data_IF_831723332441
#
_entry.id   IF_831723332441
#
_cell.length_a   1.000
_cell.length_b   1.000
_cell.length_c   1.000
_cell.angle_alpha   90.00
_cell.angle_beta   90.00
_cell.angle_gamma   90.00
#
_symmetry.space_group_name_H-M   'P 1'
#
loop_
_entity.id
_entity.type
_entity.pdbx_description
1 polymer ?
#
# COMPACT_ATOMS: atom_id res chain seq x y z
N UNK A 1 -5.61 -37.75 4.40
CA UNK A 1 -4.68 -36.55 3.84
C UNK A 1 -3.77 -37.45 2.34
N UNK A 2 -4.09 -36.48 1.33
CA UNK A 2 -3.54 -36.89 -0.18
C UNK A 2 -2.27 -36.29 0.39
N UNK A 3 -1.14 -37.17 0.17
CA UNK A 3 0.08 -36.87 0.00
C UNK A 3 0.68 -37.10 -1.08
N UNK A 4 1.26 -35.80 -1.51
CA UNK A 4 1.81 -35.46 -3.24
C UNK A 4 2.88 -36.32 -2.94
N UNK A 5 3.13 -37.53 -3.22
CA UNK A 5 4.75 -38.39 -3.70
C UNK A 5 5.00 -38.02 -4.48
N UNK A 6 4.48 -37.79 -5.87
CA UNK A 6 5.60 -37.39 -7.01
C UNK A 6 6.76 -36.17 -7.27
N UNK A 7 6.57 -35.25 -6.27
CA UNK A 7 7.25 -34.51 -5.96
C UNK A 7 8.68 -34.24 -6.10
N UNK A 8 9.58 -35.74 -5.18
CA UNK A 8 11.04 -36.09 -5.32
C UNK A 8 11.04 -36.62 -6.42
N UNK A 9 10.28 -37.73 -7.47
CA UNK A 9 10.70 -37.50 -8.74
C UNK A 9 11.09 -37.01 -9.74
N UNK A 10 9.82 -35.23 -9.95
CA UNK A 10 10.37 -34.86 -10.67
C UNK A 10 12.28 -34.57 -10.87
N UNK A 11 12.39 -33.86 -12.17
CA UNK A 11 14.01 -33.83 -12.33
C UNK A 11 13.81 -32.34 -11.67
N UNK A 12 14.96 -32.30 -11.07
CA UNK A 12 15.42 -31.35 -10.38
C UNK A 12 15.14 -29.55 -10.61
N UNK A 13 15.65 -29.75 -12.08
CA UNK A 13 14.54 -28.33 -13.07
C UNK A 13 13.77 -28.10 -12.33
N UNK A 14 12.79 -29.13 -12.58
CA UNK A 14 10.86 -28.62 -12.43
C UNK A 14 10.79 -28.34 -10.98
N UNK A 15 11.61 -29.03 -9.88
CA UNK A 15 11.07 -28.55 -8.84
C UNK A 15 12.11 -27.40 -8.18
N UNK A 16 13.24 -26.98 -8.85
CA UNK A 16 13.67 -25.61 -8.38
C UNK A 16 12.19 -24.33 -9.39
N UNK A 17 12.12 -24.73 -10.33
CA UNK A 17 10.59 -23.46 -10.71
C UNK A 17 9.64 -23.75 -10.10
N UNK A 18 9.28 -24.70 -9.93
CA UNK A 18 7.96 -24.81 -8.69
C UNK A 18 8.58 -23.79 -6.94
N UNK A 19 9.80 -24.31 -6.70
CA UNK A 19 10.09 -23.83 -5.75
C UNK A 19 10.25 -22.39 -5.94
N UNK A 20 10.42 -21.85 -7.22
CA UNK A 20 10.62 -20.56 -7.77
C UNK A 20 9.07 -19.24 -7.79
N UNK A 21 8.33 -20.56 -8.12
CA UNK A 21 7.01 -20.20 -8.51
C UNK A 21 6.25 -20.10 -6.74
N UNK A 22 6.09 -20.45 -5.81
CA UNK A 22 5.61 -20.42 -4.66
C UNK A 22 6.17 -19.57 -3.88
N UNK A 23 5.77 -18.21 -4.28
CA UNK A 23 5.38 -16.43 -3.69
C UNK A 23 4.20 -16.67 -3.54
N UNK A 24 4.19 -16.10 -2.04
CA UNK A 24 3.12 -15.01 -1.76
C UNK A 24 3.05 -13.60 -1.40
N UNK A 25 2.25 -12.85 -1.70
CA UNK A 25 2.27 -11.37 -2.24
C UNK A 25 1.94 -11.37 -0.26
N UNK A 26 2.66 -10.55 0.29
CA UNK A 26 2.72 -9.90 1.55
C UNK A 26 2.54 -8.61 1.96
N UNK A 27 2.60 -7.74 2.61
CA UNK A 27 2.98 -6.74 3.73
C UNK A 27 4.52 -6.93 4.59
N UNK A 28 4.91 -6.48 4.20
CA UNK A 28 6.40 -6.19 5.13
C UNK A 28 6.52 -5.05 5.64
N UNK A 29 6.27 -4.71 6.76
CA UNK A 29 6.12 -3.40 7.72
C UNK A 29 7.80 -3.69 8.44
N UNK A 30 8.28 -2.42 8.19
CA UNK A 30 9.33 -1.74 8.40
C UNK A 30 9.75 -0.54 9.28
N UNK A 31 10.12 -0.57 10.21
CA UNK A 31 9.52 0.14 11.65
C UNK A 31 10.95 0.69 12.07
N UNK A 32 11.09 2.24 11.63
CA UNK A 32 12.44 2.56 11.92
C UNK A 32 12.89 2.85 13.66
N UNK A 33 11.95 3.28 14.46
CA UNK A 33 12.01 3.32 16.07
C UNK A 33 11.90 2.41 16.68
N UNK A 34 11.45 0.81 16.68
CA UNK A 34 11.32 -0.30 17.23
C UNK A 34 12.20 -1.11 16.82
N UNK A 35 13.23 -1.52 17.87
CA UNK A 35 13.91 -2.39 17.76
C UNK A 35 13.42 -4.39 17.84
N UNK A 36 11.73 -4.01 18.02
CA UNK A 36 11.43 -5.31 18.40
C UNK A 36 10.44 -5.06 17.01
N UNK A 37 11.09 -5.55 16.16
CA UNK A 37 10.75 -5.85 15.01
C UNK A 37 9.42 -7.41 15.20
N UNK A 38 8.52 -7.39 14.96
CA UNK A 38 7.73 -8.47 14.72
C UNK A 38 8.53 -8.59 12.92
N UNK A 39 9.32 -9.65 12.43
CA UNK A 39 10.08 -10.11 11.70
C UNK A 39 8.92 -10.85 10.82
N UNK A 40 7.91 -9.99 9.91
CA UNK A 40 6.72 -10.36 8.85
C UNK A 40 6.74 -11.99 9.05
N UNK A 41 5.69 -12.71 8.76
CA UNK A 41 5.35 -14.16 8.73
C UNK A 41 6.44 -14.72 7.73
N UNK A 42 7.62 -15.23 8.19
CA UNK A 42 8.83 -16.20 7.92
C UNK A 42 7.90 -17.08 6.50
N UNK A 43 8.38 -16.77 4.88
CA UNK A 43 7.58 -18.07 3.70
C UNK A 43 7.85 -19.01 3.59
N UNK A 44 6.40 -19.67 4.12
CA UNK A 44 6.19 -21.02 4.18
C UNK A 44 7.10 -21.84 3.47
N UNK A 45 7.59 -21.58 1.86
CA UNK A 45 8.28 -22.11 0.64
C UNK A 45 9.61 -22.04 1.64
N UNK A 46 10.45 -20.94 2.44
CA UNK A 46 11.34 -20.80 3.48
C UNK A 46 12.27 -22.32 4.11
N UNK A 47 10.60 -22.31 4.92
CA UNK A 47 10.68 -23.64 5.55
C UNK A 47 10.80 -24.92 5.80
N UNK A 48 10.25 -25.56 4.16
CA UNK A 48 9.94 -26.74 3.58
C UNK A 48 11.43 -27.48 4.05
N UNK A 49 12.27 -27.03 2.86
CA UNK A 49 13.25 -27.97 3.20
C UNK A 49 14.84 -27.18 2.57
N UNK A 50 15.79 -27.66 2.28
CA UNK A 50 16.90 -27.31 1.92
C UNK A 50 16.97 -26.63 0.56
N UNK A 51 16.88 -27.29 -0.47
CA UNK A 51 16.34 -27.41 -1.55
C UNK A 51 15.55 -26.16 -1.90
N UNK A 52 14.44 -25.40 -1.62
CA UNK A 52 13.58 -25.06 -1.51
C UNK A 52 13.76 -23.82 -1.26
N UNK A 53 14.71 -23.81 0.04
CA UNK A 53 15.64 -22.33 0.44
C UNK A 53 16.28 -22.00 -0.67
N UNK A 54 16.95 -22.65 -1.52
CA UNK A 54 18.39 -22.20 -1.80
C UNK A 54 17.71 -22.00 -3.51
N UNK A 55 16.20 -22.42 -3.78
CA UNK A 55 15.62 -22.16 -5.20
C UNK A 55 14.30 -21.48 -5.25
N UNK A 56 13.77 -21.14 -3.57
CA UNK A 56 12.87 -19.88 -3.93
C UNK A 56 13.38 -18.30 -4.33
N UNK A 57 12.17 -17.54 -4.79
CA UNK A 57 12.56 -16.00 -4.95
C UNK A 57 12.53 -15.32 -3.40
N UNK A 58 12.44 -15.60 -2.92
CA UNK A 58 13.02 -14.79 -1.35
C UNK A 58 14.65 -14.52 -1.53
N UNK A 59 14.46 -13.34 -1.00
CA UNK A 59 16.31 -13.18 -0.63
C UNK A 59 16.34 -12.65 1.22
N UNK A 60 17.73 -13.12 1.36
CA UNK A 60 17.79 -12.57 3.25
C UNK A 60 18.16 -11.04 2.80
N UNK A 61 17.26 -10.61 3.41
CA UNK A 61 17.19 -8.54 3.67
C UNK A 61 17.94 -8.34 4.89
N UNK A 62 18.87 -7.36 5.34
CA UNK A 62 19.63 -7.03 6.60
C UNK A 62 19.46 -5.80 7.01
N UNK A 63 19.62 -4.66 6.13
CA UNK A 63 19.75 -3.69 6.00
C UNK A 63 18.91 -2.61 6.66
N UNK A 64 17.12 -3.10 6.48
CA UNK A 64 16.37 -2.64 7.03
C UNK A 64 16.43 -2.23 8.41
N UNK A 65 17.51 -1.78 9.21
CA UNK A 65 17.91 -0.92 10.44
C UNK A 65 17.75 -1.71 11.70
N UNK A 66 18.09 -3.38 11.08
CA UNK A 66 17.93 -3.88 12.46
C UNK A 66 19.68 -4.85 12.84
N UNK A 67 20.27 -4.76 14.05
CA UNK A 67 21.48 -4.91 14.44
C UNK A 67 21.59 -6.80 14.37
N UNK A 68 21.73 -7.31 13.26
CA UNK A 68 21.77 -8.53 13.11
C UNK A 68 20.83 -9.40 12.69
N UNK A 69 19.78 -9.19 12.86
CA UNK A 69 18.45 -9.46 11.74
C UNK A 69 18.01 -9.70 10.56
N UNK A 70 18.00 -10.52 9.97
CA UNK A 70 17.63 -10.46 8.30
C UNK A 70 16.10 -10.64 8.44
N UNK A 71 15.33 -9.89 7.04
CA UNK A 71 14.11 -10.46 6.77
C UNK A 71 13.96 -11.66 5.40
N UNK A 72 13.65 -12.37 4.73
CA UNK A 72 12.83 -12.86 3.37
C UNK A 72 12.14 -12.15 3.07
N UNK A 73 12.56 -11.67 2.01
CA UNK A 73 11.92 -10.75 1.06
C UNK A 73 11.93 -10.82 -0.02
N UNK A 74 11.06 -10.83 -1.10
CA UNK A 74 10.91 -10.83 -2.41
C UNK A 74 10.51 -9.29 -3.08
N UNK A 75 11.00 -8.24 -3.53
CA UNK A 75 11.03 -7.04 -3.95
C UNK A 75 10.12 -7.33 -5.00
N UNK A 76 9.79 -7.80 -5.87
CA UNK A 76 8.93 -8.02 -6.99
C UNK A 76 7.61 -8.72 -6.81
N UNK A 77 7.14 -8.73 -5.22
CA UNK A 77 5.94 -9.14 -4.98
C UNK A 77 5.36 -8.90 -3.74
N UNK A 78 6.30 -8.37 -2.33
CA UNK A 78 6.14 -8.23 -1.61
C UNK A 78 5.90 -6.16 -1.35
N UNK A 79 4.92 -6.14 -0.46
CA UNK A 79 4.49 -4.65 -0.73
C UNK A 79 5.14 -4.49 0.57
N UNK A 80 6.02 -3.49 0.34
CA UNK A 80 7.25 -2.78 1.60
C UNK A 80 6.65 -1.30 2.08
N UNK A 81 5.84 -1.79 3.65
CA UNK A 81 5.29 -0.97 4.47
C UNK A 81 6.25 -0.63 5.23
N UNK A 82 5.75 1.00 4.84
CA UNK A 82 7.03 1.90 5.92
C UNK A 82 6.38 3.32 6.49
N UNK A 83 6.38 4.15 7.32
CA UNK A 83 6.23 5.47 7.76
C UNK A 83 7.14 6.53 6.52
N UNK A 84 6.45 7.35 6.20
CA UNK A 84 7.26 8.55 5.38
C UNK A 84 8.74 8.82 5.74
N UNK A 85 8.16 9.37 7.11
CA UNK A 85 9.95 9.54 7.44
C UNK A 85 11.16 8.15 6.76
N UNK A 86 10.58 7.22 6.82
CA UNK A 86 11.78 5.73 6.61
C UNK A 86 12.20 5.83 5.18
N UNK A 87 11.32 6.57 4.09
CA UNK A 87 12.11 6.33 2.93
C UNK A 87 12.95 6.38 2.19
N UNK A 88 14.08 7.15 2.75
CA UNK A 88 15.84 7.39 2.65
C UNK A 88 16.29 6.24 3.23
N UNK A 89 15.28 4.88 4.06
CA UNK A 89 16.31 4.54 4.23
C UNK A 89 16.04 3.04 3.60
N UNK A 90 15.09 3.10 2.50
CA UNK A 90 14.84 1.74 1.42
C UNK A 90 15.80 1.26 0.29
N UNK A 91 15.97 0.30 0.26
CA UNK A 91 16.92 -0.04 -0.88
C UNK A 91 15.91 0.33 -2.50
N UNK A 92 15.87 1.51 -2.84
CA UNK A 92 15.21 2.18 -3.46
C UNK A 92 14.90 0.95 -5.44
N UNK A 93 16.26 1.14 -5.52
CA UNK A 93 16.71 0.31 -6.35
C UNK A 93 15.49 -0.89 -6.72
N UNK A 94 15.50 -1.58 -6.19
CA UNK A 94 14.88 -2.97 -5.67
C UNK A 94 13.10 -3.28 -5.47
N UNK A 95 12.43 -2.22 -4.95
CA UNK A 95 11.40 -2.06 -4.84
C UNK A 95 10.50 -2.05 -6.01
N UNK A 96 9.26 -2.75 -5.83
CA UNK A 96 8.15 -2.56 -6.92
C UNK A 96 7.42 -2.10 -6.32
N UNK A 97 6.49 -2.50 -5.27
CA UNK A 97 5.02 -2.64 -4.48
C UNK A 97 5.69 -1.65 -3.11
N UNK A 98 5.16 -0.19 -3.27
CA UNK A 98 5.34 0.30 -1.61
C UNK A 98 4.42 0.62 -1.30
N UNK A 99 4.66 0.78 0.08
CA UNK A 99 3.06 1.20 1.66
C UNK A 99 3.78 1.91 1.89
N UNK A 100 2.73 3.47 2.07
CA UNK A 100 3.54 4.62 2.91
C UNK A 100 2.47 5.36 3.61
N UNK A 101 3.08 5.42 5.06
CA UNK A 101 1.90 5.87 6.44
C UNK A 101 2.38 7.39 6.21
N UNK A 102 1.19 8.21 5.47
CA UNK A 102 1.64 9.73 5.41
C UNK A 102 1.69 10.50 6.71
N UNK A 103 2.59 10.07 7.79
CA UNK A 103 2.25 10.49 9.27
C UNK A 103 4.37 10.68 9.57
N UNK A 104 4.02 11.79 10.22
CA UNK A 104 5.64 12.37 10.91
C UNK A 104 5.88 11.11 12.08
N UNK A 105 6.96 11.82 12.14
CA UNK A 105 7.69 10.57 13.73
C UNK A 105 7.16 10.93 14.91
N UNK A 106 5.98 11.90 15.16
CA UNK A 106 5.26 12.08 16.21
C UNK A 106 3.79 11.19 16.34
N UNK A 107 3.41 11.30 14.99
CA UNK A 107 2.27 10.41 14.19
C UNK A 107 1.07 11.61 13.68
N UNK A 108 1.53 12.75 13.53
CA UNK A 108 0.96 13.74 13.02
C UNK A 108 0.83 13.65 11.60
N UNK A 109 0.01 14.42 11.19
CA UNK A 109 -0.62 14.24 9.49
C UNK A 109 0.20 14.30 8.86
N UNK A 110 0.88 14.15 7.52
CA UNK A 110 1.73 15.48 6.68
C UNK A 110 0.77 15.08 5.50
N UNK A 111 -0.13 16.41 5.39
CA UNK A 111 -0.80 16.20 4.29
C UNK A 111 -0.13 17.66 3.55
N UNK A 112 0.23 18.87 4.20
CA UNK A 112 1.10 19.97 3.47
C UNK A 112 2.40 19.40 2.83
N UNK A 113 3.37 18.37 3.89
CA UNK A 113 4.80 18.33 3.03
C UNK A 113 4.63 17.42 2.22
N UNK A 114 3.71 17.66 1.40
CA UNK A 114 4.14 16.37 0.10
C UNK A 114 5.24 16.83 -1.02
N UNK A 115 5.63 18.51 -1.06
CA UNK A 115 6.77 18.83 -1.84
C UNK A 115 8.23 18.16 -0.81
N UNK A 116 7.80 18.04 0.19
CA UNK A 116 9.26 17.43 1.32
C UNK A 116 9.55 15.96 0.44
N UNK A 117 8.47 15.73 0.64
CA UNK A 117 8.78 13.88 0.41
C UNK A 117 9.11 13.68 -1.31
N UNK A 118 8.72 14.79 -1.88
CA UNK A 118 8.83 14.71 -3.41
C UNK A 118 9.80 14.35 -3.90
N UNK A 119 11.16 14.65 -3.51
CA UNK A 119 12.33 13.43 -4.11
C UNK A 119 12.63 12.22 -3.40
N UNK A 120 11.96 11.82 -2.73
CA UNK A 120 11.93 10.67 -2.08
C UNK A 120 11.06 9.96 -2.73
N UNK A 121 10.34 9.66 -3.28
CA UNK A 121 9.15 9.07 -4.34
C UNK A 121 9.37 9.04 -5.47
N UNK A 122 10.24 10.33 -5.84
CA UNK A 122 11.12 10.01 -7.40
C UNK A 122 12.30 8.88 -7.29
N UNK A 123 13.04 8.53 -6.22
CA UNK A 123 13.74 7.95 -6.38
C UNK A 123 13.42 6.26 -6.65
N UNK A 124 12.22 5.84 -6.97
CA UNK A 124 12.36 4.54 -6.79
C UNK A 124 12.11 3.97 -8.46
N UNK A 125 13.19 3.68 -9.00
CA UNK A 125 12.95 3.24 -10.68
C UNK A 125 12.54 1.64 -10.83
N UNK A 126 11.83 1.28 -10.09
CA UNK A 126 11.23 -0.10 -10.68
C UNK A 126 9.86 0.01 -9.92
N UNK A 127 9.34 0.84 -9.51
CA UNK A 127 7.90 1.10 -8.97
C UNK A 127 6.98 1.01 -9.67
N UNK A 128 6.34 0.01 -9.11
CA UNK A 128 4.53 0.00 -10.17
C UNK A 128 3.91 0.04 -9.44
N UNK A 129 3.23 0.21 -8.08
CA UNK A 129 2.40 0.42 -7.25
C UNK A 129 2.97 1.37 -6.19
N UNK A 130 1.90 1.87 -5.04
CA UNK A 130 2.15 2.58 -4.69
C UNK A 130 0.64 3.06 -3.43
N UNK A 131 1.01 2.66 -2.14
CA UNK A 131 -0.83 2.96 -1.73
C UNK A 131 -0.12 3.80 -0.50
N UNK A 132 -0.82 4.89 -0.55
CA UNK A 132 -0.13 6.27 0.42
C UNK A 132 -1.49 6.16 1.68
N UNK A 133 -0.87 5.63 2.62
CA UNK A 133 -2.03 5.54 3.56
C UNK A 133 -2.21 6.79 4.85
N UNK A 134 -3.84 7.10 5.03
CA UNK A 134 -3.52 8.25 5.31
C UNK A 134 -4.60 8.19 6.53
N UNK A 135 -4.33 8.56 7.83
CA UNK A 135 -5.65 8.63 9.03
C UNK A 135 -6.56 9.22 8.41
N UNK A 136 -8.15 8.98 8.97
CA UNK A 136 -9.34 9.46 9.03
C UNK A 136 -9.87 9.05 7.55
N UNK A 137 -10.86 9.77 6.73
CA UNK A 137 -11.70 9.74 5.76
C UNK A 137 -11.33 11.21 4.34
N UNK A 138 -10.98 12.13 4.73
CA UNK A 138 -10.33 13.29 4.10
C UNK A 138 -9.32 12.67 2.72
N UNK A 139 -9.67 11.93 1.82
CA UNK A 139 -9.08 11.60 0.28
C UNK A 139 -8.71 12.46 -0.16
N UNK A 140 -9.84 13.73 -0.08
CA UNK A 140 -8.92 14.74 -1.60
C UNK A 140 -8.04 15.38 -0.67
N UNK A 141 -8.16 15.96 0.02
CA UNK A 141 -6.27 16.62 0.97
C UNK A 141 -4.91 15.79 0.37
N UNK A 142 -5.65 15.00 0.14
CA UNK A 142 -4.27 14.13 -0.03
C UNK A 142 -3.90 13.73 -1.38
N UNK A 143 -4.98 14.11 -2.82
CA UNK A 143 -4.89 14.19 -4.08
C UNK A 143 -3.62 14.60 -4.87
N UNK A 144 -2.70 15.79 -4.15
CA UNK A 144 -1.63 16.27 -4.75
C UNK A 144 -0.60 15.43 -4.82
N UNK A 145 -0.48 14.24 -4.08
CA UNK A 145 0.37 12.75 -3.84
C UNK A 145 0.38 11.93 -4.72
N UNK A 146 -0.92 12.44 -5.45
CA UNK A 146 -0.96 11.56 -6.99
C UNK A 146 -1.29 12.36 -8.08
N UNK A 147 -1.48 13.60 -8.23
CA UNK A 147 -1.32 15.05 -9.59
C UNK A 147 -0.47 15.23 -9.69
N UNK A 148 0.31 15.87 -8.41
CA UNK A 148 1.46 16.42 -8.34
C UNK A 148 2.38 15.99 -8.43
N UNK A 149 3.22 14.95 -7.80
CA UNK A 149 4.12 13.91 -7.47
C UNK A 149 4.67 13.08 -8.96
N UNK A 150 5.94 13.07 -9.36
CA UNK A 150 6.16 12.42 -10.60
C UNK A 150 6.67 10.97 -9.96
N UNK A 151 6.12 9.60 -10.25
CA UNK A 151 6.67 8.68 -9.84
C UNK A 151 7.61 8.05 -11.41
N UNK A 152 8.86 7.33 -10.25
CA UNK A 152 9.43 7.16 -11.82
C UNK A 152 8.96 5.42 -11.78
N UNK A 153 10.05 4.50 -12.79
CA UNK A 153 9.15 3.33 -13.07
C UNK A 153 8.47 3.44 -13.47
N UNK A 154 7.40 2.01 -13.73
CA UNK A 154 5.89 1.75 -14.37
C UNK A 154 4.90 1.86 -13.44
N UNK A 155 5.28 3.10 -12.40
CA UNK A 155 4.08 3.45 -11.63
C UNK A 155 3.32 4.66 -12.41
N UNK A 156 2.22 4.20 -13.18
CA UNK A 156 1.23 5.37 -13.76
C UNK A 156 0.55 5.51 -12.61
N UNK A 157 -0.53 6.97 -12.75
CA UNK A 157 -0.99 7.60 -11.56
C UNK A 157 -1.84 7.26 -11.37
N UNK A 158 -2.42 5.93 -12.19
CA UNK A 158 -3.77 5.14 -11.94
C UNK A 158 -3.36 3.62 -10.44
N UNK A 159 -1.95 3.84 -10.58
CA UNK A 159 -1.07 2.55 -9.68
C UNK A 159 -0.85 3.36 -8.58
N UNK A 160 -0.91 4.81 -8.47
CA UNK A 160 -1.03 5.56 -7.07
C UNK A 160 -2.46 5.27 -6.17
N UNK A 161 -2.37 4.87 -5.34
CA UNK A 161 -3.59 5.44 -4.24
C UNK A 161 -3.60 5.54 -3.13
N UNK A 162 -4.29 6.68 -3.15
CA UNK A 162 -4.56 7.50 -1.31
C UNK A 162 -5.56 6.62 -0.54
N UNK A 163 -5.16 5.72 0.39
CA UNK A 163 -6.43 5.21 0.88
C UNK A 163 -6.16 5.47 2.47
N UNK A 164 -7.36 5.60 3.00
CA UNK A 164 -8.08 5.52 4.45
C UNK A 164 -7.62 4.35 5.15
N UNK A 165 -6.89 4.62 6.28
CA UNK A 165 -6.69 3.85 7.23
C UNK A 165 -7.94 3.18 8.00
N UNK A 166 -8.74 4.10 8.24
CA UNK A 166 -10.26 3.77 9.15
C UNK A 166 -11.04 3.14 8.31
N UNK A 167 -11.12 3.34 6.80
CA UNK A 167 -12.77 2.78 5.87
C UNK A 167 -11.78 1.29 5.15
N UNK A 168 -10.70 1.79 4.57
CA UNK A 168 -10.11 1.45 3.59
C UNK A 168 -10.65 1.62 1.83
N UNK A 169 -11.21 2.50 2.31
CA UNK A 169 -11.40 3.44 1.11
C UNK A 169 -10.26 4.30 0.30
N UNK A 170 -10.45 3.68 -1.13
CA UNK A 170 -9.23 4.77 -1.72
C UNK A 170 -9.44 5.89 -2.81
N UNK A 171 -8.91 6.45 -3.20
CA UNK A 171 -8.93 7.28 -4.88
C UNK A 171 -7.24 6.77 -5.32
N UNK A 172 -7.41 7.15 -6.76
CA UNK A 172 -6.23 6.41 -8.31
C UNK A 172 -6.40 8.11 -9.02
N UNK A 173 -5.33 7.97 -9.76
CA UNK A 173 -5.15 9.13 -10.51
C UNK A 173 -6.69 9.05 -11.59
N UNK A 174 -7.45 7.73 -11.59
CA UNK A 174 -8.70 8.14 -12.24
C UNK A 174 -9.78 8.41 -11.67
N UNK A 175 -9.78 8.09 -10.16
CA UNK A 175 -10.90 8.64 -9.09
C UNK A 175 -10.82 9.84 -8.73
N UNK A 176 -9.81 10.16 -8.37
CA UNK A 176 -9.15 11.78 -7.43
C UNK A 176 -10.13 12.91 -7.59
N UNK A 177 -9.90 13.03 -9.29
CA UNK A 177 -10.79 14.71 -10.07
C UNK A 177 -12.54 13.75 -9.82
N UNK A 178 -12.83 12.94 -9.88
CA UNK A 178 -14.61 12.65 -9.59
C UNK A 178 -14.49 12.98 -8.60
N UNK A 179 -13.82 12.31 -7.99
CA UNK A 179 -14.16 12.30 -6.13
C UNK A 179 -14.00 13.76 -5.72
N UNK A 180 -13.04 14.37 -6.14
CA UNK A 180 -13.31 15.77 -5.73
C UNK A 180 -14.11 16.97 -6.16
N UNK A 181 -14.27 16.66 -7.58
CA UNK A 181 -15.64 17.22 -7.82
C UNK A 181 -17.00 17.03 -7.05
N UNK A 182 -17.47 15.92 -6.53
CA UNK A 182 -18.45 15.23 -6.22
C UNK A 182 -18.23 16.11 -4.68
N UNK A 183 -17.19 15.90 -3.68
CA UNK A 183 -17.14 16.22 -2.31
C UNK A 183 -17.27 17.66 -2.68
N UNK A 184 -16.42 18.38 -3.48
CA UNK A 184 -16.55 20.03 -3.28
C UNK A 184 -17.98 20.11 -3.87
N UNK A 185 -18.56 19.85 -4.64
CA UNK A 185 -20.30 20.12 -4.74
C UNK A 185 -21.96 20.50 -3.81
N UNK A 186 -21.02 19.13 -3.04
CA UNK A 186 -21.74 19.04 -1.75
C UNK A 186 -21.59 20.02 -0.14
N UNK A 187 -19.85 20.36 -0.11
CA UNK A 187 -19.65 21.65 0.46
C UNK A 187 -18.46 20.67 1.70
N UNK A 188 -18.08 19.30 1.16
CA UNK A 188 -17.59 18.59 1.73
C UNK A 188 -16.25 18.42 1.41
N UNK A 189 -15.32 17.64 2.08
CA UNK A 189 -14.33 17.52 2.05
C UNK A 189 -13.97 15.72 1.85
N UNK A 190 -14.99 15.46 2.40
CA UNK A 190 -15.42 13.51 2.10
C UNK A 190 -16.73 13.03 2.57
N UNK A 191 -17.13 11.73 2.44
CA UNK A 191 -18.06 11.35 2.14
C UNK A 191 -18.85 10.83 3.34
N UNK A 192 -18.45 11.33 4.88
CA UNK A 192 -18.84 11.97 6.13
C UNK A 192 -19.57 12.91 6.31
N UNK A 193 -19.18 14.06 5.34
CA UNK A 193 -19.58 15.30 5.59
C UNK A 193 -20.52 15.62 4.74
N UNK A 194 -20.42 14.89 3.30
CA UNK A 194 -21.37 15.49 2.77
C UNK A 194 -23.00 14.83 2.88
N UNK A 195 -22.86 14.01 4.22
CA UNK A 195 -24.37 13.84 5.15
C UNK A 195 -25.27 14.83 5.83
N UNK A 196 -24.63 16.02 5.07
CA UNK A 196 -24.84 17.33 6.61
C UNK A 196 -25.59 18.14 5.62
N UNK A 197 -26.59 18.43 6.16
CA UNK A 197 -27.53 19.88 5.09
C UNK A 197 -26.45 21.13 5.04
N UNK A 198 -26.06 21.48 3.85
CA UNK A 198 -25.92 23.16 3.97
C UNK A 198 -26.46 23.89 4.19
N UNK A 199 -26.43 24.95 4.22
CA UNK A 199 -27.32 26.55 5.41
C UNK A 199 -27.95 26.98 4.27
N UNK A 200 -29.18 26.51 4.70
CA UNK A 200 -30.71 26.73 4.04
C UNK A 200 -31.31 25.26 3.22
N UNK A 201 -30.58 24.22 3.16
CA UNK A 201 -31.00 22.77 2.95
C UNK A 201 -31.83 22.24 3.62
N UNK A 202 -32.70 21.33 3.23
CA UNK A 202 -33.72 20.27 4.30
C UNK A 202 -32.35 19.04 3.92
N UNK A 203 -32.85 17.94 4.88
CA UNK A 203 -32.39 16.73 4.30
C UNK A 203 -32.51 15.71 3.70
N UNK A 204 -34.10 15.99 3.12
CA UNK A 204 -34.55 15.11 2.34
C UNK A 204 -34.27 15.54 1.02
N UNK A 205 -33.78 17.09 0.89
CA UNK A 205 -32.94 17.41 -0.73
C UNK A 205 -31.62 17.27 -0.47
N UNK A 206 -30.98 16.80 0.72
CA UNK A 206 -29.45 16.27 0.61
C UNK A 206 -29.69 14.82 0.07
N UNK A 207 -30.62 14.26 1.17
CA UNK A 207 -30.40 12.53 0.70
C UNK A 207 -31.38 12.09 -0.52
N UNK A 208 -31.99 12.63 -0.93
CA UNK A 208 -32.42 12.70 -2.73
C UNK A 208 -31.27 13.12 -3.92
N UNK A 209 -30.44 13.98 -3.51
CA UNK A 209 -29.06 14.48 -4.12
C UNK A 209 -28.50 13.17 -3.77
N UNK A 210 -27.33 13.47 -2.81
CA UNK A 210 -26.59 11.74 -2.39
C UNK A 210 -27.44 10.35 -3.44
N UNK A 211 -28.70 10.16 -3.11
CA UNK A 211 -29.64 9.51 -4.20
C UNK A 211 -28.91 9.37 -5.71
N UNK A 212 -29.01 10.25 -6.08
CA UNK A 212 -28.75 10.71 -7.97
C UNK A 212 -27.21 10.54 -7.74
N UNK A 213 -26.30 11.20 -7.04
CA UNK A 213 -24.89 10.79 -7.09
C UNK A 213 -24.66 8.59 -7.18
N UNK A 214 -25.38 8.11 -5.74
CA UNK A 214 -24.95 7.03 -5.52
C UNK A 214 -25.64 6.17 -6.84
N UNK A 215 -26.04 6.63 -7.89
CA UNK A 215 -26.17 6.49 -9.14
C UNK A 215 -25.37 6.57 -9.95
N UNK A 216 -24.46 7.50 -10.07
CA UNK A 216 -23.40 7.32 -10.71
C UNK A 216 -22.41 6.62 -10.07
N UNK A 217 -22.75 5.63 -10.19
CA UNK A 217 -21.53 4.30 -9.43
C UNK A 217 -19.96 4.63 -9.15
N UNK A 218 -19.97 5.61 -8.25
CA UNK A 218 -18.33 5.75 -7.83
C UNK A 218 -18.24 4.42 -7.25
N UNK A 219 -17.07 3.98 -7.96
CA UNK A 219 -16.41 2.38 -7.01
C UNK A 219 -15.79 3.03 -5.65
N UNK A 220 -16.07 2.71 -4.70
CA UNK A 220 -15.55 2.95 -3.63
C UNK A 220 -15.09 1.50 -3.48
N UNK A 221 -13.72 1.36 -4.13
CA UNK A 221 -13.01 0.20 -3.59
C UNK A 221 -12.26 0.27 -2.89
N UNK A 222 -12.27 -0.80 -1.47
CA UNK A 222 -11.37 -0.92 -0.32
C UNK A 222 -10.61 -2.20 -0.22
N UNK A 223 -9.63 -1.51 0.28
CA UNK A 223 -8.55 -2.26 0.81
C UNK A 223 -8.10 -3.45 2.00
N UNK A 224 -8.16 -4.73 2.23
CA UNK A 224 -7.82 -5.33 3.34
C UNK A 224 -6.85 -4.73 4.06
N UNK A 225 -6.34 -3.99 5.52
CA UNK A 225 -5.67 -3.48 6.04
C UNK A 225 -5.43 -4.39 7.08
N UNK A 226 -5.41 -5.29 7.57
CA UNK A 226 -6.06 -6.77 8.70
C UNK A 226 -4.55 -6.72 9.41
N UNK A 227 -3.51 -6.45 8.55
CA UNK A 227 -2.55 -6.64 9.26
C UNK A 227 -1.91 -5.33 9.99
N UNK A 228 -2.27 -4.11 9.99
CA UNK A 228 -2.48 -2.81 10.72
C UNK A 228 -2.74 -3.36 12.25
N UNK A 229 -3.51 -4.28 12.72
CA UNK A 229 -4.07 -4.69 13.93
C UNK A 229 -3.30 -5.64 14.27
N UNK A 230 -2.11 -6.08 13.97
CA UNK A 230 -1.43 -7.12 14.43
C UNK A 230 -0.39 -5.97 15.15
#
# INVERSE_FOLDING_TARGET
>A
MATFHPFPRLIPELRAEIWALAVESRAIRVDSWKASHSPGPVPAVTQVCRESRACCAYQKYSDLGTSGDYIWVNFDYDIIHVQAICLSLLPKESIKHLRVELVDGLGDHLYEEWLEYQDEFMNFPRLETIDLLIPGGDLCRYANYINDITYLGDCKKENVRVVSIETGEWIDGRTSAPYWDYTESFGGTDLGSMTRPGKGETLEERLEEIKRFGKLEMPRPRIALDYLNQ
#
